data_IF_905228764700
#
_entry.id   IF_905228764700
#
_cell.length_a   1.000
_cell.length_b   1.000
_cell.length_c   1.000
_cell.angle_alpha   90.00
_cell.angle_beta   90.00
_cell.angle_gamma   90.00
#
_symmetry.space_group_name_H-M   'P 1'
#
loop_
_entity.id
_entity.type
_entity.pdbx_description
1 polymer ?
#
# COMPACT_ATOMS: atom_id res chain seq x y z
N UNK A 1 9.23 -27.08 -1.57
CA UNK A 1 8.88 -26.68 -2.54
C UNK A 1 7.30 -26.93 -3.58
N UNK A 2 6.72 -28.23 -3.42
CA UNK A 2 5.98 -28.12 -4.06
C UNK A 2 4.32 -27.29 -3.04
N UNK A 3 4.73 -27.74 -1.91
CA UNK A 3 4.08 -26.46 -1.10
C UNK A 3 3.69 -25.35 -0.93
N UNK A 4 5.17 -24.93 -1.52
CA UNK A 4 5.15 -23.29 -1.15
C UNK A 4 4.38 -23.04 -2.90
N UNK A 5 4.65 -23.55 -4.03
CA UNK A 5 4.84 -23.62 -5.27
C UNK A 5 2.71 -23.79 -5.07
N UNK A 6 2.22 -24.81 -4.72
CA UNK A 6 0.92 -24.79 -4.63
C UNK A 6 -0.19 -23.52 -3.76
N UNK A 7 0.71 -22.87 -2.63
CA UNK A 7 0.26 -21.62 -1.91
C UNK A 7 0.48 -20.45 -3.04
N UNK A 8 1.44 -20.27 -3.90
CA UNK A 8 1.95 -19.14 -4.09
C UNK A 8 0.80 -19.38 -5.94
N UNK A 9 0.14 -20.66 -6.10
CA UNK A 9 -0.45 -20.78 -7.72
C UNK A 9 -1.76 -20.22 -6.65
N UNK A 10 -2.28 -20.92 -5.70
CA UNK A 10 -3.58 -20.13 -5.04
C UNK A 10 -4.03 -18.68 -4.79
N UNK A 11 -2.76 -18.08 -4.20
CA UNK A 11 -2.63 -16.78 -4.30
C UNK A 11 -2.76 -16.29 -5.36
N UNK A 12 -2.22 -16.45 -6.53
CA UNK A 12 -2.01 -15.58 -7.41
C UNK A 12 -3.96 -16.01 -8.21
N UNK A 13 -4.18 -17.08 -7.91
CA UNK A 13 -5.58 -17.75 -8.77
C UNK A 13 -6.67 -16.71 -8.10
N UNK A 14 -6.68 -17.09 -6.99
CA UNK A 14 -7.60 -16.27 -6.07
C UNK A 14 -8.12 -14.39 -5.94
N UNK A 15 -6.72 -14.01 -6.38
CA UNK A 15 -6.25 -12.33 -6.41
C UNK A 15 -7.12 -12.48 -7.99
N UNK A 16 -6.60 -13.20 -9.07
CA UNK A 16 -6.79 -13.14 -10.80
C UNK A 16 -8.67 -13.59 -10.90
N UNK A 17 -8.87 -14.12 -9.95
CA UNK A 17 -10.24 -14.79 -10.23
C UNK A 17 -11.29 -13.49 -9.69
N UNK A 18 -10.61 -13.03 -8.35
CA UNK A 18 -11.79 -12.43 -7.97
C UNK A 18 -11.74 -11.04 -8.06
N UNK A 19 -10.58 -10.37 -8.49
CA UNK A 19 -10.92 -8.92 -9.21
C UNK A 19 -11.94 -8.48 -9.86
N UNK A 20 -12.39 -9.49 -11.04
CA UNK A 20 -12.74 -9.03 -11.85
C UNK A 20 -14.74 -8.71 -11.25
N UNK A 21 -14.57 -9.51 -10.47
CA UNK A 21 -15.66 -9.25 -9.31
C UNK A 21 -16.14 -8.26 -8.07
N UNK A 22 -15.21 -8.22 -7.70
CA UNK A 22 -14.53 -7.12 -7.21
C UNK A 22 -15.05 -5.82 -7.41
N UNK A 23 -14.32 -5.52 -8.71
CA UNK A 23 -14.34 -4.17 -9.36
C UNK A 23 -15.76 -4.15 -9.85
N UNK A 24 -16.85 -4.98 -10.25
CA UNK A 24 -18.34 -4.76 -10.29
C UNK A 24 -18.71 -4.19 -8.93
N UNK A 25 -18.62 -4.98 -7.71
CA UNK A 25 -19.03 -5.07 -6.66
C UNK A 25 -18.79 -3.60 -6.55
N UNK A 26 -17.68 -3.04 -5.69
CA UNK A 26 -17.05 -1.78 -5.98
C UNK A 26 -17.47 -1.07 -6.95
N UNK A 27 -17.71 -0.65 -7.53
CA UNK A 27 -18.54 0.10 -8.92
C UNK A 27 -20.09 0.29 -8.56
N UNK A 28 -20.48 -0.84 -8.74
CA UNK A 28 -22.22 -0.87 -7.99
C UNK A 28 -22.21 -0.38 -6.50
N UNK A 29 -21.20 -0.49 -5.46
CA UNK A 29 -20.88 0.15 -4.16
C UNK A 29 -21.03 1.72 -4.26
N UNK A 30 -20.54 2.25 -5.09
CA UNK A 30 -20.12 3.64 -4.93
C UNK A 30 -18.47 3.38 -4.65
N UNK A 31 -17.96 3.05 -4.83
CA UNK A 31 -16.36 3.14 -3.93
C UNK A 31 -15.89 3.04 -5.30
N UNK A 32 -15.32 3.97 -5.76
CA UNK A 32 -14.61 4.35 -7.09
C UNK A 32 -13.93 5.54 -6.78
N UNK A 33 -13.03 5.61 -8.10
CA UNK A 33 -12.07 7.18 -7.92
C UNK A 33 -11.55 7.90 -9.41
N UNK A 34 -11.99 8.92 -9.81
CA UNK A 34 -11.56 9.34 -11.07
C UNK A 34 -10.29 9.08 -11.48
N UNK A 35 -9.79 8.44 -12.78
CA UNK A 35 -8.70 8.49 -13.45
C UNK A 35 -7.92 9.72 -13.45
N UNK A 36 -7.17 10.62 -12.70
CA UNK A 36 -7.04 11.79 -13.61
C UNK A 36 -6.39 12.44 -14.43
N UNK A 37 -5.75 11.11 -14.81
CA UNK A 37 -4.11 11.13 -16.13
C UNK A 37 -4.52 11.03 -16.83
N UNK A 38 -6.47 10.77 -17.29
CA UNK A 38 -6.92 10.37 -18.71
C UNK A 38 -7.78 11.39 -18.87
N UNK A 39 -8.07 11.34 -20.60
CA UNK A 39 -8.49 12.61 -20.95
C UNK A 39 -9.83 12.46 -20.60
N UNK A 40 -10.33 11.12 -20.78
CA UNK A 40 -11.84 11.30 -20.33
C UNK A 40 -12.29 11.41 -19.28
N UNK A 41 -11.30 11.14 -18.18
CA UNK A 41 -11.38 11.24 -16.83
C UNK A 41 -12.39 9.91 -16.01
N UNK A 42 -11.95 8.90 -16.49
CA UNK A 42 -12.73 7.63 -16.01
C UNK A 42 -12.89 7.27 -14.67
N UNK A 43 -14.18 6.86 -14.41
CA UNK A 43 -14.51 6.36 -13.15
C UNK A 43 -13.70 4.61 -12.77
N UNK A 44 -13.26 4.73 -12.15
CA UNK A 44 -12.47 3.13 -11.87
C UNK A 44 -13.09 2.73 -10.61
N UNK A 45 -12.67 1.25 -10.20
CA UNK A 45 -13.55 1.03 -9.09
C UNK A 45 -12.20 1.42 -8.12
N UNK A 46 -12.31 1.57 -6.88
CA UNK A 46 -11.04 1.91 -6.07
C UNK A 46 -11.29 0.79 -4.75
N UNK A 47 -9.69 0.60 -4.11
CA UNK A 47 -10.17 -0.37 -2.85
C UNK A 47 -9.39 -1.65 -3.65
N UNK A 48 -9.14 -1.63 -4.98
CA UNK A 48 -8.21 -3.21 -5.12
C UNK A 48 -7.55 -4.12 -5.11
N UNK A 49 -6.81 -3.44 -3.60
CA UNK A 49 -6.05 -4.26 -2.39
C UNK A 49 -6.92 -5.22 -1.69
N UNK A 50 -8.18 -5.16 -1.60
CA UNK A 50 -8.74 -5.90 -1.02
C UNK A 50 -8.39 -7.59 -1.54
N UNK A 51 -8.77 -7.68 -3.09
CA UNK A 51 -8.44 -8.86 -3.86
C UNK A 51 -7.03 -9.47 -3.86
N UNK A 52 -5.99 -8.42 -3.49
CA UNK A 52 -4.98 -8.70 -3.26
C UNK A 52 -4.44 -9.15 -1.81
N UNK A 53 -5.58 -8.86 -1.09
CA UNK A 53 -5.26 -9.17 0.58
C UNK A 53 -6.25 -10.81 0.20
N UNK A 54 -7.05 -10.95 0.01
CA UNK A 54 -7.61 -12.04 -0.18
C UNK A 54 -6.81 -13.15 -0.99
N UNK A 55 -6.18 -12.83 -1.73
CA UNK A 55 -4.47 -13.86 -2.63
C UNK A 55 -4.00 -14.15 -1.79
N UNK A 56 -3.19 -12.87 -0.90
CA UNK A 56 -2.34 -13.03 0.28
C UNK A 56 -2.50 -14.08 1.53
N UNK A 57 -4.13 -13.83 1.75
CA UNK A 57 -4.09 -14.72 3.10
C UNK A 57 -4.44 -16.28 3.09
N UNK A 58 -5.06 -16.20 0.70
CA UNK A 58 -5.36 -17.52 0.62
C UNK A 58 -3.40 -18.62 0.43
N UNK A 59 -3.26 -17.71 0.18
CA UNK A 59 -1.17 -18.42 -0.34
C UNK A 59 -0.96 -18.78 1.19
N UNK A 60 -1.05 -18.08 2.58
CA UNK A 60 0.16 -18.30 3.75
C UNK A 60 -0.73 -19.27 4.38
N UNK A 61 -2.17 -19.38 3.87
CA UNK A 61 -3.31 -20.03 4.75
C UNK A 61 -2.95 -21.38 4.39
N UNK A 62 -3.25 -22.12 2.72
CA UNK A 62 -3.05 -22.70 2.23
C UNK A 62 -1.40 -23.47 2.27
N UNK A 63 -0.68 -22.37 2.30
CA UNK A 63 0.99 -22.75 3.22
C UNK A 63 1.19 -23.53 4.40
N UNK A 64 0.27 -22.75 5.23
CA UNK A 64 0.55 -23.17 6.66
C UNK A 64 -0.35 -24.81 6.79
N UNK A 65 -1.76 -25.35 6.25
CA UNK A 65 -2.46 -25.87 6.01
C UNK A 65 -1.42 -27.30 5.23
N UNK A 66 -1.15 -27.32 4.26
CA UNK A 66 -0.27 -27.99 3.45
C UNK A 66 0.98 -28.68 4.52
N UNK A 67 1.66 -27.54 5.12
CA UNK A 67 2.69 -28.67 5.94
C UNK A 67 2.50 -28.22 7.71
N UNK A 68 1.03 -28.46 7.70
CA UNK A 68 0.72 -29.03 9.13
C UNK A 68 0.45 -30.19 8.96
N UNK A 69 0.29 -31.13 7.64
CA UNK A 69 0.02 -32.45 7.43
C UNK A 69 1.08 -33.11 8.03
N UNK A 70 0.90 -34.54 8.29
CA UNK A 70 2.48 -35.22 9.00
C UNK A 70 3.34 -35.65 8.01
N UNK A 71 4.71 -35.25 8.50
CA UNK A 71 5.60 -35.50 7.25
C UNK A 71 5.83 -34.02 6.59
N UNK A 72 4.91 -33.04 6.94
CA UNK A 72 5.76 -31.70 6.51
C UNK A 72 7.03 -30.64 6.94
N UNK A 73 7.49 -30.17 6.76
CA UNK A 73 8.51 -29.03 6.84
C UNK A 73 8.10 -28.14 8.08
N UNK A 74 8.75 -28.47 9.50
CA UNK A 74 8.39 -27.45 10.64
C UNK A 74 8.29 -25.85 10.50
N UNK A 75 7.23 -25.28 10.54
CA UNK A 75 7.04 -23.74 10.32
C UNK A 75 6.80 -23.41 11.35
N UNK A 76 7.38 -22.34 11.65
CA UNK A 76 6.35 -21.63 12.69
C UNK A 76 4.75 -20.75 12.67
N UNK A 77 4.07 -21.77 12.42
CA UNK A 77 2.89 -20.99 12.28
C UNK A 77 2.29 -19.90 13.22
N UNK A 78 3.19 -19.43 14.34
CA UNK A 78 2.52 -18.42 15.16
C UNK A 78 2.92 -17.05 14.81
N UNK A 79 4.20 -17.18 13.97
CA UNK A 79 4.66 -15.98 13.26
C UNK A 79 4.26 -16.02 12.06
N UNK A 80 3.25 -16.87 10.77
CA UNK A 80 2.86 -16.56 10.75
C UNK A 80 1.43 -16.22 10.18
N UNK A 81 1.30 -16.72 10.91
CA UNK A 81 -0.65 -16.18 12.10
C UNK A 81 -0.19 -14.39 12.64
N UNK A 82 0.61 -13.90 12.53
CA UNK A 82 1.54 -12.68 13.60
C UNK A 82 1.44 -11.50 12.27
N UNK A 83 2.31 -12.13 11.33
CA UNK A 83 2.11 -11.16 10.01
C UNK A 83 1.13 -11.44 9.50
N UNK A 84 0.22 -12.06 9.39
CA UNK A 84 -1.40 -12.09 8.55
C UNK A 84 -2.11 -11.07 9.31
N UNK A 85 -2.22 -10.94 10.62
CA UNK A 85 -3.06 -10.68 11.67
C UNK A 85 -2.58 -8.91 11.64
N UNK A 86 -1.25 -8.62 11.57
CA UNK A 86 -0.69 -6.98 11.03
C UNK A 86 -1.26 -6.63 9.80
N UNK A 87 -0.63 -7.70 9.01
CA UNK A 87 -1.32 -7.41 7.50
C UNK A 87 -3.02 -6.66 7.14
N UNK A 88 -3.38 -7.94 7.85
CA UNK A 88 -5.08 -7.52 7.98
C UNK A 88 -5.79 -6.31 8.53
N UNK A 89 -4.68 -6.23 9.89
CA UNK A 89 -5.45 -4.61 10.87
C UNK A 89 -4.95 -3.48 9.32
N UNK A 90 -4.01 -3.54 9.40
CA UNK A 90 -3.33 -1.98 8.19
C UNK A 90 -3.76 -2.02 7.07
N UNK A 91 -4.01 -3.51 6.52
CA UNK A 91 -5.54 -3.53 5.26
C UNK A 91 -6.55 -2.71 5.95
N UNK A 92 -7.77 -3.38 6.46
CA UNK A 92 -8.96 -2.68 7.15
C UNK A 92 -8.45 -1.08 7.28
N UNK A 93 -7.40 -1.07 8.31
CA UNK A 93 -7.23 0.42 7.98
C UNK A 93 -7.09 1.60 6.89
N UNK A 94 -6.69 0.83 5.97
CA UNK A 94 -6.44 1.27 3.95
C UNK A 94 -7.44 1.66 3.64
N UNK A 95 -8.20 0.46 4.04
CA UNK A 95 -9.81 -0.07 3.32
C UNK A 95 -11.07 1.34 4.01
N UNK A 96 -10.87 1.92 5.36
CA UNK A 96 -11.92 2.18 5.52
C UNK A 96 -11.72 3.66 5.34
N UNK A 97 -10.24 4.63 4.94
CA UNK A 97 -9.62 4.82 4.04
C UNK A 97 -10.24 5.23 2.67
N UNK A 98 -10.60 4.34 2.36
CA UNK A 98 -10.97 4.54 0.53
C UNK A 98 -12.24 4.24 0.68
N UNK A 99 -12.99 3.78 1.56
CA UNK A 99 -14.77 4.12 1.77
C UNK A 99 -14.65 5.30 1.43
N UNK A 100 -14.90 6.20 0.57
CA UNK A 100 -15.13 7.20 0.56
C UNK A 100 -16.89 7.12 -0.09
N UNK A 101 -18.09 7.48 0.77
CA UNK A 101 -19.26 7.66 0.06
C UNK A 101 -19.18 8.79 -0.18
N UNK A 102 -19.50 9.15 -2.12
CA UNK A 102 -19.88 10.60 -2.06
C UNK A 102 -21.16 10.50 -2.43
N UNK A 103 -21.59 10.48 -0.93
CA UNK A 103 -23.14 11.07 -1.00
C UNK A 103 -24.30 11.60 -2.01
N UNK A 104 -23.34 12.99 -2.38
CA UNK A 104 -23.89 13.70 -3.57
C UNK A 104 -23.76 12.85 -4.70
N UNK A 105 -22.71 12.26 -5.57
CA UNK A 105 -22.76 11.52 -6.50
C UNK A 105 -24.09 10.61 -6.13
N UNK A 106 -24.32 9.66 -5.31
CA UNK A 106 -24.97 8.35 -4.86
C UNK A 106 -26.81 8.96 -4.59
N UNK A 107 -26.52 10.34 -4.60
CA UNK A 107 -28.12 11.25 -4.27
C UNK A 107 -28.51 11.32 -5.51
N UNK A 108 -27.16 12.25 -6.37
CA UNK A 108 -27.70 12.47 -7.82
C UNK A 108 -28.14 11.62 -8.71
N UNK A 109 -27.72 10.30 -8.57
CA UNK A 109 -27.95 9.17 -9.44
C UNK A 109 -29.56 8.87 -8.66
N UNK A 110 -30.00 9.08 -7.90
CA UNK A 110 -31.31 8.49 -7.63
C UNK A 110 -32.10 9.42 -7.78
N UNK A 111 -31.97 10.27 -7.51
CA UNK A 111 -32.72 11.63 -7.81
C UNK A 111 -33.01 12.10 -9.25
N UNK A 112 -32.37 11.96 -10.39
CA UNK A 112 -32.67 11.74 -11.61
C UNK A 112 -33.67 11.01 -12.38
N UNK A 113 -34.02 9.64 -11.18
CA UNK A 113 -35.39 8.65 -11.14
C UNK A 113 -36.35 9.35 -10.92
N UNK A 114 -36.51 10.30 -9.87
CA UNK A 114 -37.71 10.50 -9.36
C UNK A 114 -37.70 12.42 -9.12
N UNK A 115 -38.89 12.86 -9.26
CA UNK A 115 -39.20 14.31 -9.65
C UNK A 115 -39.13 14.88 -8.46
N UNK A 116 -38.57 15.00 -7.02
CA UNK A 116 -39.14 16.01 -6.08
C UNK A 116 -37.46 16.64 -5.59
N UNK A 117 -37.87 17.49 -5.75
CA UNK A 117 -36.21 18.88 -5.25
C UNK A 117 -36.45 19.31 -4.38
N UNK A 118 -37.96 19.06 -3.26
CA UNK A 118 -37.90 19.78 -2.10
C UNK A 118 -37.72 18.94 -0.46
N UNK A 119 -36.82 17.85 -0.89
CA UNK A 119 -36.94 17.25 0.74
C UNK A 119 -35.08 16.85 0.70
N UNK A 120 -34.56 17.66 -0.70
CA UNK A 120 -32.79 17.38 0.39
C UNK A 120 -32.22 18.39 1.16
N UNK A 121 -32.59 19.71 0.80
CA UNK A 121 -32.27 20.72 2.04
C UNK A 121 -32.55 20.68 3.48
N UNK A 122 -33.86 19.91 3.19
CA UNK A 122 -34.20 19.51 4.93
C UNK A 122 -33.73 18.42 5.73
N UNK A 123 -33.19 17.21 4.78
CA UNK A 123 -32.02 16.25 5.37
C UNK A 123 -30.55 16.68 5.30
N UNK A 124 -30.19 17.60 5.07
CA UNK A 124 -29.14 17.95 5.15
C UNK A 124 -28.81 19.31 6.18
N UNK A 125 -29.83 19.63 6.57
CA UNK A 125 -29.58 20.54 8.13
C UNK A 125 -29.88 19.79 9.40
N UNK A 126 -30.81 18.39 9.14
CA UNK A 126 -31.04 18.17 10.58
C UNK A 126 -30.24 16.21 11.25
N UNK A 127 -29.36 16.10 9.96
CA UNK A 127 -28.33 14.95 10.71
C UNK A 127 -27.34 15.32 11.10
N UNK A 128 -26.07 15.72 10.34
CA UNK A 128 -24.55 15.89 10.10
C UNK A 128 -24.33 16.11 11.39
N UNK A 129 -24.65 17.30 11.89
CA UNK A 129 -24.62 18.32 13.05
C UNK A 129 -24.92 17.69 14.62
N UNK A 130 -25.13 16.48 14.69
CA UNK A 130 -25.80 16.04 15.91
C UNK A 130 -25.30 15.16 16.98
N UNK A 131 -24.22 14.41 16.30
CA UNK A 131 -23.48 13.31 16.66
C UNK A 131 -22.15 13.46 17.55
N UNK A 132 -22.37 13.56 18.79
CA UNK A 132 -21.61 13.51 19.52
C UNK A 132 -19.87 13.69 19.01
N UNK A 133 -19.71 12.53 18.45
CA UNK A 133 -18.32 12.19 18.23
C UNK A 133 -17.75 12.81 16.67
N UNK A 134 -18.76 13.21 16.21
CA UNK A 134 -18.02 14.19 14.91
C UNK A 134 -17.49 15.52 15.42
N UNK A 135 -17.99 16.09 16.40
CA UNK A 135 -17.43 17.48 17.31
C UNK A 135 -16.06 16.59 17.58
N UNK A 136 -16.24 16.29 18.13
CA UNK A 136 -14.80 15.30 18.35
C UNK A 136 -13.54 15.12 17.21
N UNK A 137 -14.11 14.21 16.48
CA UNK A 137 -13.10 14.23 14.79
C UNK A 137 -13.40 15.56 14.39
N UNK A 138 -14.09 16.51 14.35
CA UNK A 138 -14.06 17.69 13.54
C UNK A 138 -13.11 18.64 14.18
N UNK A 139 -12.91 18.33 15.81
CA UNK A 139 -12.04 18.91 16.57
C UNK A 139 -10.43 18.48 16.62
N UNK A 140 -10.48 16.94 15.83
CA UNK A 140 -9.06 16.28 16.00
C UNK A 140 -8.29 16.75 14.58
N UNK A 141 -9.47 16.85 13.40
CA UNK A 141 -9.23 17.04 11.95
C UNK A 141 -8.92 18.61 11.68
N UNK A 142 -9.59 19.26 12.52
CA UNK A 142 -9.26 21.21 11.99
C UNK A 142 -8.22 21.72 12.10
N UNK A 143 -7.03 21.28 12.34
CA UNK A 143 -5.91 22.29 12.08
C UNK A 143 -4.83 22.02 11.41
N UNK A 144 -5.15 21.35 10.19
CA UNK A 144 -4.26 21.13 8.75
C UNK A 144 -4.50 21.43 7.10
N UNK A 145 -6.12 22.07 7.31
CA UNK A 145 -6.17 22.68 6.20
C UNK A 145 -6.52 24.15 5.88
N UNK A 146 -5.16 24.56 5.95
CA UNK A 146 -4.61 26.02 5.28
C UNK A 146 -3.83 25.59 4.29
N UNK A 147 -4.52 25.89 3.49
CA UNK A 147 -3.81 25.75 2.29
C UNK A 147 -5.05 25.84 0.65
N UNK A 148 -6.56 26.75 0.46
CA UNK A 148 -7.21 26.42 -0.16
C UNK A 148 -7.14 27.34 -1.43
N UNK A 149 -6.83 26.59 -2.27
CA UNK A 149 -7.55 27.06 -3.59
C UNK A 149 -9.20 27.43 -4.10
N UNK A 150 -9.55 28.83 -3.98
CA UNK A 150 -10.89 28.47 -3.58
C UNK A 150 -12.14 28.33 -5.06
N UNK A 151 -11.62 27.70 -6.11
CA UNK A 151 -11.56 27.34 -7.72
C UNK A 151 -11.53 26.11 -8.22
N UNK A 152 -10.95 25.30 -7.29
CA UNK A 152 -11.79 23.58 -7.75
C UNK A 152 -12.94 23.28 -7.07
N UNK A 153 -13.66 22.76 -7.50
CA UNK A 153 -14.89 21.61 -7.60
C UNK A 153 -14.54 20.74 -6.45
N UNK A 154 -14.23 21.09 -5.24
CA UNK A 154 -14.17 20.58 -4.24
C UNK A 154 -15.29 19.11 -3.42
N UNK A 155 -14.84 18.40 -4.45
CA UNK A 155 -15.16 16.77 -4.43
C UNK A 155 -14.68 16.76 -2.41
N UNK A 156 -15.60 16.59 -1.28
CA UNK A 156 -15.58 16.50 -0.57
C UNK A 156 -15.28 14.96 0.14
N UNK A 157 -13.60 14.89 -0.02
CA UNK A 157 -12.98 13.81 0.31
C UNK A 157 -12.92 13.96 1.95
N UNK A 158 -13.86 13.16 2.56
CA UNK A 158 -13.89 12.88 4.16
C UNK A 158 -13.27 11.70 4.62
N UNK A 159 -11.88 11.61 3.86
CA UNK A 159 -11.39 10.44 4.29
C UNK A 159 -10.77 10.60 6.06
N UNK A 160 -10.23 9.46 6.28
CA UNK A 160 -9.45 9.87 8.07
C UNK A 160 -8.08 10.57 7.87
N UNK A 161 -8.57 11.73 8.66
CA UNK A 161 -7.03 12.67 8.82
C UNK A 161 -5.96 12.05 8.83
N UNK A 162 -5.06 12.66 8.38
CA UNK A 162 -3.44 11.87 8.46
C UNK A 162 -3.10 11.55 10.08
N UNK A 163 -3.26 12.35 10.74
CA UNK A 163 -2.74 11.89 12.37
C UNK A 163 -3.96 10.45 12.99
N UNK A 164 -5.06 10.65 12.76
CA UNK A 164 -5.64 9.37 12.92
C UNK A 164 -5.43 8.36 12.21
N UNK A 165 -5.03 7.97 10.77
CA UNK A 165 -4.31 6.90 10.14
C UNK A 165 -2.66 6.25 10.54
N UNK A 166 -2.15 7.33 10.99
CA UNK A 166 -0.85 7.07 11.94
C UNK A 166 -1.07 6.45 13.35
N UNK A 167 -2.20 6.42 13.76
CA UNK A 167 -2.24 6.21 15.21
C UNK A 167 -3.17 4.80 15.16
N UNK A 168 -4.18 4.65 13.83
CA UNK A 168 -4.31 3.04 14.04
C UNK A 168 -3.61 2.60 13.52
N UNK A 169 -2.46 2.81 13.06
CA UNK A 169 -1.39 1.48 12.47
C UNK A 169 -0.60 1.13 13.49
N UNK A 170 -0.07 2.39 14.58
CA UNK A 170 0.27 1.45 16.30
C UNK A 170 -0.09 0.09 16.09
N UNK A 171 -1.57 0.02 16.33
CA UNK A 171 -1.98 -1.27 17.03
C UNK A 171 -1.56 -2.58 16.02
N UNK A 172 -1.26 -2.13 14.41
CA UNK A 172 -1.15 -3.34 13.63
C UNK A 172 0.44 -3.75 13.87
N UNK A 173 1.28 -3.49 14.93
CA UNK A 173 2.61 -3.78 15.41
C UNK A 173 2.17 -4.84 16.28
N UNK A 174 1.41 -4.73 16.95
CA UNK A 174 1.15 -5.86 18.35
C UNK A 174 1.48 -7.05 18.35
N UNK A 175 0.81 -7.78 17.39
CA UNK A 175 0.54 -8.90 16.50
C UNK A 175 2.37 -10.00 16.74
N UNK A 176 2.86 -8.43 15.79
CA UNK A 176 4.49 -8.73 15.32
C UNK A 176 5.31 -9.19 16.81
N UNK A 177 4.84 -7.77 17.50
CA UNK A 177 5.65 -7.35 19.15
C UNK A 177 5.47 -8.81 19.88
N UNK A 178 4.03 -9.17 19.98
CA UNK A 178 3.77 -10.16 20.74
C UNK A 178 4.29 -11.72 20.62
N UNK A 179 4.49 -12.02 19.22
CA UNK A 179 5.86 -13.24 18.78
C UNK A 179 6.94 -13.05 19.46
N UNK A 180 7.89 -11.46 19.26
CA UNK A 180 8.88 -11.56 19.49
C UNK A 180 9.66 -11.61 18.52
N UNK A 181 8.73 -10.92 17.09
CA UNK A 181 9.35 -11.18 16.14
C UNK A 181 10.75 -9.83 15.52
N UNK A 182 11.63 -10.34 14.89
CA UNK A 182 12.93 -9.62 15.00
C UNK A 182 13.81 -9.80 15.54
N UNK A 183 15.32 -9.07 15.35
CA UNK A 183 16.01 -9.08 15.88
C UNK A 183 16.39 -7.79 16.91
N UNK A 184 16.59 -8.11 18.31
CA UNK A 184 16.74 -6.92 19.20
C UNK A 184 18.00 -6.49 18.85
N UNK A 185 19.03 -6.69 18.79
CA UNK A 185 20.44 -6.48 18.59
C UNK A 185 20.74 -6.36 16.96
N UNK A 186 21.14 -5.33 16.31
CA UNK A 186 21.55 -5.16 15.19
C UNK A 186 23.14 -4.47 14.89
N UNK A 187 23.75 -5.48 14.11
CA UNK A 187 25.32 -5.31 13.59
C UNK A 187 25.94 -4.52 12.26
N UNK A 188 26.19 -3.34 12.07
CA UNK A 188 26.52 -2.76 11.36
C UNK A 188 27.71 -3.22 10.47
N UNK A 189 27.62 -3.54 9.25
CA UNK A 189 28.20 -4.53 8.63
C UNK A 189 29.66 -4.01 8.06
N UNK A 190 30.38 -2.38 8.37
CA UNK A 190 31.26 -1.69 7.35
C UNK A 190 32.16 -1.45 9.02
N UNK A 191 31.45 -1.25 10.22
CA UNK A 191 31.96 -1.13 11.22
C UNK A 191 32.37 -2.14 12.86
N UNK A 192 31.83 -3.24 12.21
CA UNK A 192 31.96 -4.31 12.82
C UNK A 192 30.76 -4.20 14.30
N UNK A 193 29.91 -3.10 14.37
CA UNK A 193 29.41 -2.40 15.53
C UNK A 193 28.04 -3.14 15.90
N UNK A 194 27.68 -3.71 16.59
CA UNK A 194 26.82 -4.17 17.51
C UNK A 194 26.02 -3.53 18.49
N UNK A 195 24.73 -2.95 17.81
CA UNK A 195 23.76 -2.30 18.70
C UNK A 195 22.72 -3.53 19.28
N UNK A 196 22.69 -2.52 20.70
CA UNK A 196 21.47 -3.78 21.43
C UNK A 196 20.49 -2.47 21.43
N UNK A 197 19.11 -3.04 20.96
CA UNK A 197 18.36 -1.44 21.36
C UNK A 197 17.44 -2.29 22.60
N UNK A 198 17.44 -3.24 22.84
CA UNK A 198 16.96 -3.67 24.08
C UNK A 198 14.93 -3.82 23.59
N UNK A 199 14.51 -3.16 24.75
CA UNK A 199 13.05 -3.30 24.61
C UNK A 199 12.54 -1.90 23.54
N UNK A 200 13.28 -1.28 23.62
CA UNK A 200 13.33 0.09 22.47
C UNK A 200 12.80 -0.51 21.08
N UNK A 201 13.43 -1.85 20.49
CA UNK A 201 13.14 -2.42 19.52
C UNK A 201 11.65 -2.82 19.34
N UNK A 202 10.94 -3.50 20.13
CA UNK A 202 9.63 -4.56 20.01
C UNK A 202 8.78 -2.94 20.36
N UNK A 203 9.23 -2.12 21.14
CA UNK A 203 7.68 -1.30 21.45
C UNK A 203 8.14 0.25 20.79
N UNK A 204 9.18 0.60 20.13
CA UNK A 204 9.28 2.02 19.25
C UNK A 204 9.45 1.69 17.84
N UNK A 205 11.02 0.58 17.78
CA UNK A 205 11.37 0.85 16.31
C UNK A 205 10.48 -0.26 15.34
N UNK A 206 9.74 -0.95 15.97
CA UNK A 206 8.99 -1.94 15.26
C UNK A 206 7.53 -1.45 14.75
N UNK A 207 6.84 -0.82 15.33
CA UNK A 207 5.53 -0.12 15.12
C UNK A 207 6.01 1.45 14.48
N UNK A 208 7.45 1.65 14.76
CA UNK A 208 7.66 3.00 13.94
C UNK A 208 8.29 2.51 11.99
N UNK A 209 8.77 1.69 11.88
CA UNK A 209 9.09 1.11 11.30
C UNK A 209 7.72 0.57 10.48
N UNK A 210 6.88 0.15 10.39
CA UNK A 210 5.51 -0.65 10.30
C UNK A 210 4.90 0.59 9.61
N UNK A 211 4.90 1.45 10.07
CA UNK A 211 4.10 2.89 10.30
C UNK A 211 4.70 3.56 8.95
N UNK A 212 6.30 3.60 8.62
CA UNK A 212 7.08 4.29 8.43
C UNK A 212 7.10 3.56 6.44
N UNK A 213 7.39 2.34 6.76
CA UNK A 213 7.03 1.34 5.09
C UNK A 213 5.88 1.79 4.35
N UNK A 214 4.76 1.47 5.62
CA UNK A 214 3.39 1.59 4.97
C UNK A 214 3.30 2.72 4.49
N UNK A 215 3.40 3.93 5.37
CA UNK A 215 3.01 5.23 4.37
C UNK A 215 4.25 5.91 3.24
N UNK A 216 5.26 4.97 3.24
CA UNK A 216 5.92 5.76 2.21
C UNK A 216 5.93 5.00 0.81
N UNK A 217 5.38 3.61 0.80
CA UNK A 217 4.65 2.83 -0.26
C UNK A 217 2.90 3.50 -0.69
N UNK A 218 2.14 4.10 -0.04
CA UNK A 218 1.54 4.97 -0.08
C UNK A 218 1.94 6.59 -0.73
N UNK A 219 2.94 6.72 -0.60
CA UNK A 219 3.58 8.22 -1.03
C UNK A 219 3.97 8.28 -2.40
N UNK A 220 4.25 7.02 -3.01
CA UNK A 220 4.77 6.45 -4.73
C UNK A 220 3.69 6.19 -4.71
N UNK A 221 2.45 6.49 -4.70
CA UNK A 221 0.79 5.95 -5.97
C UNK A 221 1.18 6.69 -6.79
N UNK A 222 1.39 7.28 -7.80
CA UNK A 222 1.30 8.67 -8.38
C UNK A 222 0.78 7.89 -10.05
N UNK A 223 0.94 6.61 -10.53
CA UNK A 223 0.32 6.57 -11.61
C UNK A 223 0.20 4.65 -11.72
N UNK A 224 -0.68 4.59 -12.46
CA UNK A 224 -1.46 3.39 -12.42
C UNK A 224 0.01 1.86 -12.74
N UNK A 225 -0.26 1.47 -11.92
CA UNK A 225 0.58 0.17 -11.62
C UNK A 225 2.21 0.07 -10.90
N UNK A 226 2.24 1.49 -10.54
CA UNK A 226 3.56 2.38 -9.95
C UNK A 226 3.36 1.18 -8.71
N UNK A 227 2.59 1.69 -7.77
CA UNK A 227 2.58 0.88 -6.26
C UNK A 227 2.82 -0.72 -6.27
N UNK A 228 2.13 -1.07 -7.23
CA UNK A 228 2.11 -2.55 -7.38
C UNK A 228 3.22 -3.16 -7.90
N UNK A 229 3.40 -2.45 -8.85
CA UNK A 229 4.89 -2.83 -9.67
C UNK A 229 6.48 -2.65 -8.85
N UNK A 230 6.35 -1.73 -8.77
CA UNK A 230 7.09 -1.58 -7.43
C UNK A 230 7.30 -2.72 -5.92
N UNK A 231 6.24 -2.49 -5.36
CA UNK A 231 6.07 -3.49 -4.47
C UNK A 231 6.25 -4.93 -4.86
N UNK A 232 6.17 -5.49 -6.18
CA UNK A 232 6.30 -6.69 -6.80
C UNK A 232 7.85 -7.04 -6.57
N UNK A 233 8.45 -6.30 -7.15
CA UNK A 233 9.82 -6.37 -7.31
C UNK A 233 10.61 -6.22 -6.04
N UNK A 234 10.12 -5.40 -5.17
CA UNK A 234 10.59 -5.16 -3.84
C UNK A 234 10.22 -6.68 -2.74
N UNK A 235 9.12 -7.33 -2.84
CA UNK A 235 8.51 -8.60 -1.78
C UNK A 235 9.08 -9.76 -3.20
N UNK A 236 9.24 -9.80 -4.04
CA UNK A 236 9.99 -11.14 -4.98
C UNK A 236 11.70 -10.81 -4.68
N UNK A 237 12.03 -9.81 -4.32
CA UNK A 237 13.53 -9.82 -3.71
C UNK A 237 14.09 -10.25 -2.77
N UNK A 238 12.81 -9.68 -1.39
CA UNK A 238 13.11 -10.19 0.06
C UNK A 238 12.64 -11.46 0.23
N UNK A 239 11.48 -12.27 -1.06
CA UNK A 239 11.26 -13.54 -0.82
C UNK A 239 12.75 -14.54 -1.11
N UNK A 240 12.91 -14.09 -2.83
CA UNK A 240 14.94 -14.72 -2.74
C UNK A 240 15.93 -14.64 -2.02
N UNK A 241 15.91 -13.20 -1.45
CA UNK A 241 16.91 -12.92 0.01
C UNK A 241 16.70 -14.31 0.73
N UNK A 242 15.19 -13.75 1.58
CA UNK A 242 15.13 -14.55 2.81
C UNK A 242 14.44 -16.33 2.65
N UNK A 243 14.90 -16.88 0.94
CA UNK A 243 14.62 -18.83 0.74
C UNK A 243 16.45 -18.61 1.10
N UNK A 244 17.03 -17.86 0.12
CA UNK A 244 18.58 -18.14 0.02
C UNK A 244 19.49 -18.12 1.74
N UNK A 245 19.13 -17.24 2.83
CA UNK A 245 19.56 -17.42 3.89
C UNK A 245 18.18 -18.32 5.23
N UNK A 246 17.56 -19.15 4.58
CA UNK A 246 16.71 -20.04 5.40
C UNK A 246 15.81 -19.44 6.26
N UNK A 247 15.59 -18.24 5.92
CA UNK A 247 14.45 -17.50 6.70
C UNK A 247 12.96 -17.72 5.62
N UNK A 248 12.80 -18.85 5.84
CA UNK A 248 11.65 -19.51 5.06
C UNK A 248 10.06 -18.85 5.29
N UNK A 249 9.73 -18.35 6.73
CA UNK A 249 8.26 -18.15 7.02
C UNK A 249 8.71 -16.43 6.27
N UNK A 250 9.37 -15.91 6.30
CA UNK A 250 9.90 -14.67 5.60
C UNK A 250 9.88 -14.45 4.03
N UNK A 251 10.29 -15.43 3.39
CA UNK A 251 10.15 -15.83 2.09
C UNK A 251 8.50 -16.28 1.48
N UNK A 252 8.17 -17.28 2.95
CA UNK A 252 6.48 -17.65 2.19
C UNK A 252 5.86 -15.87 2.35
N UNK A 253 5.69 -15.06 3.17
CA UNK A 253 5.25 -13.79 3.62
C UNK A 253 5.51 -12.74 2.27
N UNK A 254 7.09 -12.59 2.00
CA UNK A 254 6.97 -11.81 0.52
C UNK A 254 6.61 -12.58 -0.71
N UNK A 255 6.83 -13.76 -0.95
CA UNK A 255 6.31 -14.33 -2.25
C UNK A 255 5.00 -14.21 -2.39
N UNK A 256 4.49 -14.21 -1.39
CA UNK A 256 2.58 -14.47 -1.19
C UNK A 256 2.35 -13.31 -1.35
N UNK A 257 2.74 -11.92 -1.30
CA UNK A 257 2.47 -11.23 -1.50
C UNK A 257 2.90 -10.66 -3.36
N UNK A 258 4.13 -11.20 -3.58
CA UNK A 258 4.07 -10.75 -5.04
C UNK A 258 3.50 -11.77 -5.63
N UNK A 259 3.06 -12.93 -5.24
CA UNK A 259 2.24 -13.83 -6.15
C UNK A 259 0.41 -13.21 -6.38
N UNK A 260 0.12 -12.79 -5.49
CA UNK A 260 -1.23 -11.96 -5.56
C UNK A 260 -1.18 -10.35 -6.38
N UNK A 261 0.02 -9.86 -5.86
CA UNK A 261 0.37 -8.77 -7.04
C UNK A 261 0.62 -8.89 -8.20
N UNK A 262 1.02 -9.88 -8.70
CA UNK A 262 1.21 -10.70 -10.15
C UNK A 262 0.46 -10.76 -10.71
N UNK A 263 -0.40 -11.27 -10.26
CA UNK A 263 -2.15 -11.75 -10.37
C UNK A 263 -3.21 -9.67 -10.90
N UNK A 264 -2.92 -9.20 -9.74
CA UNK A 264 -3.60 -7.96 -9.77
C UNK A 264 -2.99 -7.16 -10.64
N UNK A 265 -1.57 -7.08 -11.11
CA UNK A 265 -0.74 -6.27 -11.88
C UNK A 265 -1.61 -6.14 -13.32
N UNK A 266 -2.02 -7.45 -14.02
CA UNK A 266 -3.02 -7.64 -14.80
C UNK A 266 -3.73 -6.69 -15.25
N UNK A 267 -4.40 -6.48 -14.15
CA UNK A 267 -5.88 -5.45 -13.88
C UNK A 267 -5.41 -3.63 -13.58
N UNK A 268 -4.22 -3.38 -12.75
CA UNK A 268 -3.95 -2.23 -12.42
C UNK A 268 -2.67 -1.29 -13.03
N UNK A 269 -2.19 -2.48 -14.05
CA UNK A 269 -0.99 -1.66 -14.85
C UNK A 269 -1.70 -1.09 -16.09
N UNK A 270 -1.17 0.00 -16.58
CA UNK A 270 -1.92 0.93 -17.33
C UNK A 270 -1.97 0.40 -19.22
N UNK A 271 -2.97 0.54 -19.37
CA UNK A 271 -4.43 1.66 -18.89
C UNK A 271 -5.02 0.44 -17.32
N UNK A 272 -5.25 1.04 -16.41
CA UNK A 272 -5.82 0.06 -15.36
C UNK A 272 -7.42 0.51 -15.66
N UNK A 273 -7.92 -1.06 -15.57
CA UNK A 273 -9.51 -1.52 -14.94
C UNK A 273 -10.07 -1.08 -13.55
N UNK A 274 -9.04 -0.80 -12.30
CA UNK A 274 -9.14 -1.04 -11.23
C UNK A 274 -8.19 -0.39 -10.30
N UNK A 275 -8.63 0.91 -9.60
CA UNK A 275 -7.21 1.56 -9.24
C UNK A 275 -6.98 0.51 -7.70
N UNK A 276 -5.57 0.93 -7.04
CA UNK A 276 -5.21 0.05 -6.21
C UNK A 276 -5.42 0.55 -4.49
N UNK A 277 -6.42 2.07 -4.43
CA UNK A 277 -6.60 2.27 -3.13
C UNK A 277 -5.38 2.15 -2.07
N UNK A 278 -5.81 2.94 -0.95
CA UNK A 278 -4.91 2.57 0.18
C UNK A 278 -4.94 1.41 0.67
N UNK A 279 -6.00 0.65 0.88
CA UNK A 279 -5.64 -0.62 1.27
C UNK A 279 -4.99 -1.44 0.44
N UNK A 280 -4.41 -1.21 -0.56
CA UNK A 280 -3.42 -1.97 -1.59
C UNK A 280 -1.87 -1.59 -0.86
N UNK A 281 -2.08 -0.15 -0.98
CA UNK A 281 -0.42 0.45 -0.47
C UNK A 281 -0.28 0.10 1.01
N UNK A 282 -0.85 0.36 2.09
CA UNK A 282 -1.03 0.02 3.17
C UNK A 282 -0.28 -1.55 3.59
N UNK A 283 -1.24 -2.45 2.63
CA UNK A 283 -1.04 -4.00 2.60
C UNK A 283 0.23 -3.98 2.26
N UNK A 284 0.68 -3.79 1.25
CA UNK A 284 2.23 -3.63 0.53
C UNK A 284 2.82 -3.59 1.38
N UNK A 285 3.65 -2.48 2.35
CA UNK A 285 3.90 -2.09 3.18
C UNK A 285 3.84 -2.36 4.49
N UNK A 286 3.14 -3.12 4.61
CA UNK A 286 2.77 -4.19 6.03
C UNK A 286 3.27 -5.62 5.91
N UNK A 287 3.24 -6.18 4.97
CA UNK A 287 3.74 -7.68 4.12
C UNK A 287 4.92 -7.54 4.14
N UNK A 288 5.54 -6.45 3.49
CA UNK A 288 7.12 -5.59 2.84
C UNK A 288 7.85 -6.01 4.40
N UNK A 289 7.22 -4.90 5.63
CA UNK A 289 7.56 -4.59 6.52
C UNK A 289 7.81 -6.39 7.39
N UNK A 290 6.85 -6.89 7.47
CA UNK A 290 6.72 -8.32 8.32
C UNK A 290 7.50 -8.85 7.90
N UNK A 291 7.65 -9.64 6.42
CA UNK A 291 8.67 -10.12 5.81
C UNK A 291 10.39 -9.91 6.46
N UNK A 292 10.39 -8.52 6.12
CA UNK A 292 11.95 -8.09 6.73
C UNK A 292 11.92 -8.40 8.27
N UNK A 293 10.75 -7.92 9.10
CA UNK A 293 11.52 -8.39 10.88
C UNK A 293 11.30 -9.99 10.83
N UNK A 294 10.43 -10.36 10.28
CA UNK A 294 10.35 -12.12 10.37
C UNK A 294 11.66 -12.58 10.05
N UNK A 295 12.02 -12.35 8.91
CA UNK A 295 13.84 -12.87 8.24
C UNK A 295 14.66 -12.52 8.83
N UNK A 296 14.71 -10.75 9.81
CA UNK A 296 16.35 -10.60 10.48
C UNK A 296 17.04 -10.11 9.06
N UNK A 297 15.85 -9.10 8.39
CA UNK A 297 16.14 -9.02 6.77
C UNK A 297 16.71 -7.39 6.75
N UNK A 298 16.19 -6.51 7.93
CA UNK A 298 16.17 -5.16 7.35
C UNK A 298 17.31 -4.35 7.07
N UNK A 299 18.72 -4.73 7.31
CA UNK A 299 19.64 -4.04 6.20
C UNK A 299 19.54 -4.05 4.46
N UNK A 300 18.90 -5.59 4.35
CA UNK A 300 18.25 -5.97 2.87
C UNK A 300 17.21 -5.08 2.63
N UNK A 301 16.39 -5.22 3.53
CA UNK A 301 15.15 -3.87 3.43
C UNK A 301 15.14 -2.64 3.16
N UNK A 302 16.12 -2.38 3.78
CA UNK A 302 16.08 -0.52 3.63
C UNK A 302 17.33 -0.11 2.28
N UNK A 303 18.13 -1.09 2.36
CA UNK A 303 18.61 -1.02 0.88
C UNK A 303 17.52 -1.15 -0.47
N UNK A 304 16.95 -1.95 -0.87
CA UNK A 304 15.73 -2.12 -1.65
C UNK A 304 14.69 -1.05 -1.67
N UNK A 305 14.40 -0.35 -0.13
CA UNK A 305 13.17 0.48 -0.20
C UNK A 305 13.93 2.46 -0.33
N UNK A 306 15.31 2.28 -0.98
CA UNK A 306 15.91 3.47 -1.49
C UNK A 306 15.03 4.31 -2.19
N UNK A 307 14.31 4.23 -3.27
CA UNK A 307 13.78 5.24 -3.87
C UNK A 307 12.41 5.49 -3.19
N UNK A 308 11.91 4.76 -2.50
CA UNK A 308 10.83 5.18 -1.54
C UNK A 308 11.22 6.02 -0.32
N UNK A 309 12.40 6.11 0.22
CA UNK A 309 13.45 6.51 1.31
C UNK A 309 13.49 7.87 0.85
N UNK A 310 13.89 8.01 -0.71
CA UNK A 310 14.14 9.35 -1.92
C UNK A 310 12.69 10.02 -1.59
N UNK A 311 11.29 9.18 -2.04
CA UNK A 311 10.32 9.74 -2.44
C UNK A 311 10.04 10.48 -0.51
N UNK A 312 10.02 9.99 0.11
CA UNK A 312 9.72 10.74 1.44
C UNK A 312 10.33 11.81 1.78
N UNK A 313 11.69 12.24 1.69
CA UNK A 313 12.40 13.07 1.82
C UNK A 313 12.01 14.21 0.47
N UNK A 314 11.48 14.06 -0.49
CA UNK A 314 10.92 14.54 -1.44
C UNK A 314 9.89 15.50 -0.82
N UNK A 315 8.72 14.47 -0.43
CA UNK A 315 7.64 14.65 -0.23
C UNK A 315 7.82 15.32 1.58
N UNK A 316 8.42 15.27 1.93
CA UNK A 316 8.83 16.06 3.71
C UNK A 316 9.13 17.72 2.97
N UNK A 317 10.06 17.61 1.88
CA UNK A 317 10.20 19.58 1.26
C UNK A 317 8.93 20.04 1.32
N UNK A 318 7.77 19.48 0.90
CA UNK A 318 6.25 20.13 0.74
C UNK A 318 5.63 19.94 1.75
N UNK A 319 6.16 19.44 3.15
CA UNK A 319 5.22 19.10 3.85
C UNK A 319 4.72 18.10 3.81
N UNK A 320 4.59 16.67 3.15
CA UNK A 320 3.68 16.03 2.21
C UNK A 320 2.09 16.85 1.77
N UNK A 321 2.23 17.68 1.27
CA UNK A 321 1.33 18.21 0.44
C UNK A 321 1.62 17.91 -1.09
N UNK A 322 2.29 17.47 -1.65
CA UNK A 322 3.05 17.88 -2.88
C UNK A 322 1.94 16.46 -3.33
N UNK A 323 1.37 16.64 -4.31
CA UNK A 323 0.91 15.46 -5.52
C UNK A 323 1.83 14.71 -5.96
N UNK A 324 1.75 13.23 -6.26
CA UNK A 324 2.68 12.56 -7.05
C UNK A 324 1.98 12.29 -8.51
N UNK A 325 0.80 12.84 -8.82
CA UNK A 325 -0.02 12.08 -9.93
C UNK A 325 0.13 13.49 -10.83
N UNK A 326 0.32 13.85 -11.97
CA UNK A 326 0.39 14.68 -13.08
C UNK A 326 -0.75 15.04 -13.92
N UNK A 327 -0.39 16.26 -14.60
CA UNK A 327 -1.29 17.00 -15.68
C UNK A 327 -1.43 16.24 -17.20
N UNK A 328 -2.23 15.55 -17.39
CA UNK A 328 -2.20 15.01 -18.93
C UNK A 328 -2.31 16.20 -20.32
N UNK A 329 -1.12 16.26 -20.87
CA UNK A 329 -1.13 17.46 -22.01
C UNK A 329 -1.33 16.61 -23.49
N UNK A 330 -1.61 17.49 -24.53
CA UNK A 330 -2.02 17.06 -25.78
C UNK A 330 -1.58 16.16 -25.95
N UNK A 331 -0.23 16.17 -25.86
CA UNK A 331 0.68 15.06 -26.53
C UNK A 331 0.69 13.41 -25.76
N UNK A 332 -0.20 13.63 -24.98
CA UNK A 332 -0.28 12.30 -23.73
C UNK A 332 1.15 12.24 -22.82
N UNK A 333 1.96 13.16 -22.89
CA UNK A 333 2.93 13.22 -21.76
C UNK A 333 2.00 13.51 -20.19
N UNK A 334 2.86 13.46 -19.16
CA UNK A 334 2.55 14.19 -17.66
C UNK A 334 3.54 15.42 -16.85
N UNK A 335 2.69 16.56 -17.03
CA UNK A 335 3.30 17.58 -16.28
C UNK A 335 3.03 17.36 -15.12
N UNK A 336 4.23 18.34 -14.08
CA UNK A 336 4.00 18.47 -12.77
C UNK A 336 2.59 19.51 -12.02
N UNK A 337 1.95 18.67 -11.70
CA UNK A 337 1.30 20.11 -10.62
C UNK A 337 2.62 21.52 -10.07
N UNK A 338 3.81 20.69 -9.87
CA UNK A 338 4.51 21.54 -9.25
C UNK A 338 5.79 22.23 -9.98
N UNK A 339 6.27 23.46 -9.50
CA UNK A 339 7.37 23.54 -10.20
C UNK A 339 9.14 23.05 -9.78
N UNK A 340 8.68 22.86 -8.34
CA UNK A 340 9.99 21.80 -7.87
C UNK A 340 9.37 20.67 -7.81
N UNK A 341 10.45 19.40 -7.71
CA UNK A 341 10.63 18.22 -7.63
C UNK A 341 10.20 17.65 -5.80
N UNK A 342 9.30 17.52 -5.37
CA UNK A 342 8.50 16.39 -4.69
C UNK A 342 7.63 15.19 -4.67
N UNK A 343 8.19 14.56 -5.98
CA UNK A 343 8.01 13.04 -6.04
C UNK A 343 9.14 12.84 -6.95
N UNK A 344 10.00 11.14 -7.12
CA UNK A 344 10.76 10.74 -7.96
C UNK A 344 9.31 10.97 -9.12
N UNK A 345 8.62 10.87 -9.40
CA UNK A 345 7.84 10.70 -10.66
C UNK A 345 7.85 12.28 -11.23
N UNK A 346 7.32 13.41 -10.47
CA UNK A 346 7.90 14.55 -10.73
C UNK A 346 9.23 14.67 -11.70
N UNK A 347 10.03 13.92 -11.92
CA UNK A 347 12.00 13.82 -12.53
C UNK A 347 11.54 13.36 -13.83
N UNK A 348 10.62 12.29 -14.16
CA UNK A 348 10.16 12.11 -15.39
C UNK A 348 9.34 12.42 -16.19
N UNK A 349 8.04 13.36 -15.39
CA UNK A 349 7.38 14.32 -15.62
C UNK A 349 7.88 15.67 -16.74
N UNK A 350 9.16 16.12 -15.80
CA UNK A 350 10.07 16.92 -16.39
C UNK A 350 10.71 16.33 -18.04
N UNK A 351 10.51 14.96 -18.22
CA UNK A 351 11.39 14.73 -19.26
C UNK A 351 10.19 14.34 -20.43
N UNK A 352 9.38 15.03 -20.64
CA UNK A 352 7.63 14.37 -21.19
C UNK A 352 7.74 13.15 -21.08
N UNK A 353 7.67 12.58 -20.17
CA UNK A 353 7.10 11.18 -20.29
C UNK A 353 5.72 10.68 -20.24
N UNK A 354 4.93 9.64 -21.00
CA UNK A 354 3.61 9.20 -20.83
C UNK A 354 4.03 8.62 -18.82
N UNK A 355 2.73 8.23 -19.07
CA UNK A 355 2.62 7.78 -17.68
C UNK A 355 2.76 6.30 -17.60
N UNK A 356 2.76 5.93 -18.48
CA UNK A 356 3.43 3.75 -18.74
C UNK A 356 4.66 4.41 -19.10
N UNK A 357 5.31 5.14 -19.29
CA UNK A 357 7.01 5.51 -19.45
C UNK A 357 7.54 5.73 -18.09
N UNK A 358 7.16 6.50 -17.19
CA UNK A 358 7.16 7.19 -15.92
C UNK A 358 7.17 6.03 -15.01
N UNK A 359 6.19 4.63 -15.20
CA UNK A 359 5.89 3.58 -14.12
C UNK A 359 6.82 2.32 -14.55
N UNK A 360 6.82 2.46 -15.64
CA UNK A 360 8.09 1.61 -16.24
C UNK A 360 9.03 1.45 -15.65
N UNK A 361 9.63 3.20 -15.73
CA UNK A 361 11.07 3.51 -15.40
C UNK A 361 11.23 3.22 -13.94
N UNK A 362 10.44 3.71 -13.04
CA UNK A 362 10.53 3.60 -11.75
C UNK A 362 10.21 2.12 -11.11
N UNK A 363 9.81 1.50 -11.91
CA UNK A 363 9.61 -0.77 -11.68
C UNK A 363 11.15 -0.52 -12.08
N UNK A 364 11.67 -0.29 -13.40
CA UNK A 364 12.74 -0.52 -14.11
C UNK A 364 13.95 -0.27 -12.67
N UNK A 365 13.88 0.69 -12.31
CA UNK A 365 15.27 1.07 -11.21
C UNK A 365 15.11 0.09 -10.12
N UNK A 366 14.22 -0.07 -9.31
CA UNK A 366 13.47 -0.54 -8.06
C UNK A 366 14.31 -2.23 -8.26
N UNK A 367 13.82 -2.83 -9.89
CA UNK A 367 14.02 -3.85 -10.04
C UNK A 367 15.85 -3.39 -10.28
N UNK A 368 16.43 -2.97 -10.97
CA UNK A 368 17.81 -2.78 -10.97
C UNK A 368 18.13 -2.83 -9.05
N UNK A 369 17.79 -2.06 -8.43
CA UNK A 369 18.43 -2.19 -6.91
C UNK A 369 18.12 -3.07 -6.21
N UNK A 370 16.84 -4.22 -6.68
CA UNK A 370 16.72 -5.27 -6.24
C UNK A 370 17.82 -6.03 -6.27
N UNK A 371 18.70 -6.35 -7.42
CA UNK A 371 19.08 -7.35 -8.09
C UNK A 371 20.55 -6.73 -7.67
N UNK A 372 20.97 -5.77 -7.90
CA UNK A 372 21.91 -4.74 -7.25
C UNK A 372 22.08 -5.65 -5.83
N UNK A 373 20.82 -5.44 -4.97
CA UNK A 373 21.03 -5.54 -3.36
C UNK A 373 21.44 -7.02 -3.11
N UNK A 374 20.60 -7.70 -4.33
CA UNK A 374 20.64 -9.61 -3.70
C UNK A 374 22.04 -9.88 -4.28
N UNK A 375 22.60 -9.29 -5.18
CA UNK A 375 24.21 -9.84 -5.42
C UNK A 375 25.30 -9.49 -4.24
N UNK A 376 25.22 -8.25 -3.72
CA UNK A 376 26.04 -7.28 -2.88
C UNK A 376 25.47 -8.26 -1.33
N UNK A 377 24.19 -8.46 -0.96
CA UNK A 377 23.87 -9.10 0.95
C UNK A 377 23.75 -10.14 0.54
N UNK A 378 24.32 -11.10 -0.51
CA UNK A 378 24.26 -12.44 -0.77
C UNK A 378 25.75 -13.05 -1.14
N UNK A 379 26.32 -12.35 -2.12
CA UNK A 379 27.92 -12.91 -2.57
C UNK A 379 28.90 -12.17 -2.27
N UNK A 380 28.55 -10.84 -1.56
CA UNK A 380 29.79 -9.92 -1.19
C UNK A 380 29.55 -9.94 0.44
N UNK A 381 28.37 -9.61 1.27
CA UNK A 381 28.59 -9.56 2.18
C UNK A 381 27.99 -10.31 3.30
#
# INVERSE_FOLDING_TARGET
MITLAASLVTGFLVTFLSTPYAEKYLMASGIFAVDQQKKDKPRLASSGGMTVLFGFLSSITVYMALTSIPGGSTVNLTILLAALSSVIIISLIGLLDDIHVDLEAVMTEHLSIGDDEIDIELHRQTNIESLPHQKLLNRLSGNFSQGKDPNEDEMLRNGLGQIPKMLFVLPAALPLIAVGAGSWSMTLPIIDFTINWGIIYPLVLLPLGLLFVSNVVNMLAGTNGLSGGMSLMASTALGIFGYLNGQIEAAVIAWSLSAALAAFMYFNFYPASILPGDSLTYLCGAAIFSSMVVGNMEKFGVFIFTPYILEFFLKLRSGFSARSWGILQQDGTLDSHHDKIYSLTHVFMRRNMTERQITVSLITIESLICVTGLILFTVIL
#
